data_IF_433043923829
#
_entry.id   IF_433043923829
#
_cell.length_a   1.000
_cell.length_b   1.000
_cell.length_c   1.000
_cell.angle_alpha   90.00
_cell.angle_beta   90.00
_cell.angle_gamma   90.00
#
_symmetry.space_group_name_H-M   'P 1'
#
loop_
_entity.id
_entity.type
_entity.pdbx_description
1 polymer ?
#
# COMPACT_ATOMS: atom_id res chain seq x y z
N UNK A 1 -41.70 17.53 -28.58
CA UNK A 1 -40.64 16.50 -28.97
C UNK A 1 -39.24 17.28 -28.70
N UNK A 2 -38.72 16.87 -27.61
CA UNK A 2 -37.68 15.20 -27.25
C UNK A 2 -37.59 15.12 -25.92
N UNK A 3 -38.63 13.89 -25.69
CA UNK A 3 -38.29 13.49 -23.94
C UNK A 3 -38.10 12.36 -23.80
N UNK A 4 -37.07 11.09 -24.51
CA UNK A 4 -37.12 9.87 -24.58
C UNK A 4 -35.57 9.35 -24.60
N UNK A 5 -35.06 10.30 -24.34
CA UNK A 5 -33.17 9.71 -25.01
C UNK A 5 -32.84 9.29 -23.15
N UNK A 6 -33.00 7.81 -22.55
CA UNK A 6 -32.35 7.51 -21.53
C UNK A 6 -31.07 7.70 -21.82
N UNK A 7 -29.99 8.53 -21.43
CA UNK A 7 -29.10 8.67 -21.46
C UNK A 7 -27.97 7.53 -20.59
N UNK A 8 -27.34 6.18 -21.32
CA UNK A 8 -27.30 5.09 -20.41
C UNK A 8 -25.48 5.46 -20.18
N UNK A 9 -24.89 6.09 -18.81
CA UNK A 9 -23.62 6.71 -18.90
C UNK A 9 -22.92 5.31 -18.00
N UNK A 10 -22.24 4.84 -18.63
CA UNK A 10 -21.18 3.97 -17.99
C UNK A 10 -19.59 4.62 -17.21
N UNK A 11 -19.98 4.52 -16.05
CA UNK A 11 -18.79 4.87 -15.22
C UNK A 11 -17.66 4.05 -15.14
N UNK A 12 -16.40 4.26 -15.50
CA UNK A 12 -15.29 3.58 -15.60
C UNK A 12 -14.47 4.70 -14.85
N UNK A 13 -13.52 4.00 -14.03
CA UNK A 13 -12.61 4.66 -12.54
C UNK A 13 -11.19 3.51 -13.12
N UNK A 14 -10.26 4.34 -13.00
CA UNK A 14 -9.05 3.61 -13.27
C UNK A 14 -8.51 4.55 -12.00
N UNK A 15 -8.00 3.20 -11.16
CA UNK A 15 -7.51 3.70 -9.80
C UNK A 15 -6.33 3.17 -9.62
N UNK A 16 -5.30 3.53 -8.72
CA UNK A 16 -4.03 2.72 -7.84
C UNK A 16 -4.81 2.11 -6.99
N UNK A 17 -3.95 1.99 -5.86
CA UNK A 17 -3.95 0.58 -4.68
C UNK A 17 -4.79 1.94 -3.64
N UNK A 18 -4.90 3.35 -4.13
CA UNK A 18 -5.92 3.83 -3.16
C UNK A 18 -7.42 3.26 -2.87
N UNK A 19 -7.64 2.85 -4.01
CA UNK A 19 -9.19 2.35 -4.44
C UNK A 19 -9.27 1.22 -3.46
N UNK A 20 -8.42 0.64 -3.13
CA UNK A 20 -8.53 -0.99 -2.50
C UNK A 20 -8.68 -0.66 -0.72
N UNK A 21 -8.10 0.49 -0.19
CA UNK A 21 -8.67 0.63 1.49
C UNK A 21 -9.55 2.28 1.40
N UNK A 22 -9.01 3.46 0.62
CA UNK A 22 -8.69 4.62 1.14
C UNK A 22 -10.38 5.47 0.36
N UNK A 23 -10.88 4.92 -0.57
CA UNK A 23 -11.55 5.61 -0.83
C UNK A 23 -13.27 4.35 -1.18
N UNK A 24 -14.27 5.00 -0.96
CA UNK A 24 -15.65 4.44 -1.40
C UNK A 24 -16.36 5.15 -2.79
N UNK A 25 -16.84 3.67 -3.91
CA UNK A 25 -17.07 4.15 -4.71
C UNK A 25 -18.53 3.29 -4.58
N UNK A 26 -19.23 3.93 -4.36
CA UNK A 26 -20.54 3.35 -4.89
C UNK A 26 -20.81 2.19 -5.95
N UNK A 27 -21.39 1.71 -5.84
CA UNK A 27 -22.45 0.72 -7.09
C UNK A 27 -21.32 -0.43 -8.25
N UNK A 28 -19.87 -0.35 -7.59
CA UNK A 28 -19.18 -1.10 -8.67
C UNK A 28 -19.30 -2.18 -8.57
N UNK A 29 -20.14 -2.46 -10.15
CA UNK A 29 -20.37 -4.01 -10.55
C UNK A 29 -18.88 -5.09 -11.01
N UNK A 30 -18.30 -4.62 -11.90
CA UNK A 30 -17.07 -5.16 -12.50
C UNK A 30 -15.37 -4.45 -11.36
N UNK A 31 -14.62 -5.38 -11.38
CA UNK A 31 -13.40 -5.26 -10.71
C UNK A 31 -12.51 -6.02 -11.91
N UNK A 32 -11.60 -4.86 -12.27
CA UNK A 32 -10.74 -5.46 -13.47
C UNK A 32 -9.22 -5.54 -12.84
N UNK A 33 -8.48 -6.76 -12.06
CA UNK A 33 -7.32 -6.24 -11.37
C UNK A 33 -6.05 -6.36 -11.85
N UNK A 34 -4.84 -5.83 -12.48
CA UNK A 34 -4.09 -6.59 -12.68
C UNK A 34 -3.09 -7.55 -11.66
N UNK A 35 -3.43 -6.98 -10.45
CA UNK A 35 -2.12 -8.05 -9.27
C UNK A 35 -1.56 -7.13 -9.60
N UNK A 36 -1.19 -5.54 -9.49
CA UNK A 36 0.09 -5.03 -9.50
C UNK A 36 -0.07 -3.81 -8.34
N UNK A 37 0.67 -3.49 -7.93
CA UNK A 37 0.82 -2.34 -6.70
C UNK A 37 1.94 -1.61 -6.90
N UNK A 38 2.23 -0.11 -6.98
CA UNK A 38 3.07 0.40 -6.66
C UNK A 38 2.87 1.39 -5.70
N UNK A 39 4.13 1.35 -4.60
CA UNK A 39 4.54 0.61 -3.15
C UNK A 39 5.86 1.79 -3.16
N UNK A 40 5.89 2.76 -2.06
CA UNK A 40 6.96 3.03 -1.55
C UNK A 40 8.36 2.13 -1.27
N UNK A 41 9.60 2.24 -1.63
CA UNK A 41 10.44 1.51 -0.78
C UNK A 41 11.47 1.71 -0.79
N UNK A 42 12.62 1.63 0.21
CA UNK A 42 13.84 1.84 0.63
C UNK A 42 14.68 0.93 0.08
N UNK A 43 15.14 1.28 -1.37
CA UNK A 43 16.34 0.18 -2.20
C UNK A 43 17.49 -0.38 -1.27
N UNK A 44 17.59 -1.39 -0.99
CA UNK A 44 18.41 -2.28 -0.33
C UNK A 44 20.05 -1.86 -0.66
N UNK A 45 20.40 -1.80 -1.63
CA UNK A 45 21.80 -1.67 -2.26
C UNK A 45 21.92 0.40 -2.44
N UNK A 46 21.30 1.01 -2.77
CA UNK A 46 21.50 2.41 -3.21
C UNK A 46 20.79 3.25 -1.79
N UNK A 47 20.23 2.59 -0.69
CA UNK A 47 19.59 3.51 0.33
C UNK A 47 18.30 4.19 -0.12
N UNK A 48 17.98 4.57 -1.34
CA UNK A 48 17.06 5.84 -1.86
C UNK A 48 15.26 5.47 -1.75
N UNK A 49 14.78 5.90 -1.85
CA UNK A 49 13.16 5.92 -1.90
C UNK A 49 12.98 6.06 -3.01
N UNK A 50 12.32 4.66 -3.75
CA UNK A 50 11.65 4.89 -4.62
C UNK A 50 10.27 3.91 -4.84
N UNK A 51 9.79 4.64 -5.66
CA UNK A 51 8.20 3.91 -5.93
C UNK A 51 8.64 2.61 -6.82
N UNK A 52 8.50 1.77 -6.42
CA UNK A 52 8.46 0.55 -7.16
C UNK A 52 7.53 -0.21 -7.88
N UNK A 53 7.61 -0.61 -8.94
CA UNK A 53 6.01 -1.48 -9.30
C UNK A 53 6.06 -2.74 -8.75
N UNK A 54 5.26 -3.43 -8.05
CA UNK A 54 5.72 -4.79 -7.57
C UNK A 54 4.62 -5.79 -7.45
N UNK A 55 4.15 -6.97 -7.35
CA UNK A 55 2.95 -8.02 -7.09
C UNK A 55 2.44 -7.18 -6.20
N UNK A 56 0.73 -7.00 -6.18
CA UNK A 56 0.54 -7.13 -5.14
C UNK A 56 -0.12 -8.52 -4.49
N UNK A 57 -0.14 -8.84 -2.50
CA UNK A 57 -0.46 -9.87 -1.92
C UNK A 57 -2.01 -10.23 -2.13
N UNK A 58 -2.10 -11.47 -2.14
CA UNK A 58 -3.14 -11.88 -2.06
C UNK A 58 -4.54 -11.56 -1.38
N UNK A 59 -4.12 -10.95 0.06
CA UNK A 59 -4.65 -9.84 1.25
C UNK A 59 -5.28 -8.40 0.42
N UNK A 60 -4.51 -8.09 -0.25
CA UNK A 60 -4.60 -6.81 -1.40
C UNK A 60 -5.65 -7.50 -2.53
N UNK A 61 -5.53 -8.35 -2.86
CA UNK A 61 -6.66 -8.58 -4.02
C UNK A 61 -7.69 -9.23 -3.36
N UNK A 62 -7.90 -9.83 -2.52
CA UNK A 62 -8.91 -9.89 -1.72
C UNK A 62 -10.19 -8.92 -1.37
N UNK A 63 -8.99 -7.71 -0.94
CA UNK A 63 -9.60 -6.12 -0.69
C UNK A 63 -10.16 -5.52 -2.28
N UNK A 64 -9.55 -5.59 -3.25
CA UNK A 64 -9.91 -5.52 -4.43
C UNK A 64 -11.34 -6.03 -4.80
N UNK A 65 -11.25 -7.41 -4.34
CA UNK A 65 -12.56 -8.16 -4.69
C UNK A 65 -13.83 -7.74 -4.09
N UNK A 66 -13.25 -7.21 -2.46
CA UNK A 66 -14.59 -6.49 -2.22
C UNK A 66 -15.28 -5.27 -2.60
N UNK A 67 -14.40 -4.35 -3.19
CA UNK A 67 -14.87 -3.16 -3.97
C UNK A 67 -16.59 -4.01 -5.02
N UNK A 68 -15.97 -5.05 -5.61
CA UNK A 68 -17.47 -5.22 -6.12
C UNK A 68 -18.34 -6.38 -4.80
N UNK A 69 -19.55 -6.31 -5.51
CA UNK A 69 -20.20 -7.18 -4.64
C UNK A 69 -21.16 -6.40 -3.50
N UNK A 70 -21.48 -5.38 -3.31
CA UNK A 70 -21.63 -4.91 -2.42
C UNK A 70 -23.38 -4.37 -2.28
N UNK A 71 -24.14 -4.11 -3.52
CA UNK A 71 -25.16 -3.79 -3.54
C UNK A 71 -25.56 -4.85 -4.62
N UNK A 72 -25.10 -5.30 -5.79
CA UNK A 72 -25.41 -6.74 -6.77
C UNK A 72 -24.14 -7.68 -6.98
N UNK A 73 -24.91 -8.51 -7.11
CA UNK A 73 -23.71 -9.43 -7.86
C UNK A 73 -22.67 -8.71 -8.66
N UNK A 74 -21.67 -9.11 -8.19
CA UNK A 74 -20.31 -8.65 -8.77
C UNK A 74 -19.50 -9.54 -9.80
N UNK A 75 -18.34 -8.91 -10.46
CA UNK A 75 -17.75 -9.76 -11.29
C UNK A 75 -16.34 -9.42 -11.09
N UNK A 76 -15.23 -9.80 -10.67
CA UNK A 76 -13.78 -10.01 -10.63
C UNK A 76 -12.86 -10.40 -11.37
N UNK A 77 -11.81 -9.73 -12.19
CA UNK A 77 -11.26 -9.96 -13.63
C UNK A 77 -9.78 -10.13 -13.23
N UNK A 78 -9.02 -10.69 -12.60
CA UNK A 78 -7.70 -10.96 -12.51
C UNK A 78 -6.86 -11.26 -13.22
N UNK A 79 -5.74 -10.75 -14.13
CA UNK A 79 -5.04 -10.44 -15.04
C UNK A 79 -3.86 -11.40 -15.09
N UNK A 80 -3.98 -12.49 -14.48
CA UNK A 80 -2.87 -13.22 -13.81
C UNK A 80 -4.03 -14.76 -14.10
N UNK A 81 -2.77 -15.95 -14.16
CA UNK A 81 -3.17 -16.97 -14.17
C UNK A 81 -3.58 -17.89 -12.89
N UNK A 82 -4.50 -18.41 -12.55
CA UNK A 82 -4.91 -18.69 -11.47
C UNK A 82 -3.41 -19.72 -10.41
N UNK A 83 -2.67 -20.45 -11.52
CA UNK A 83 -1.81 -20.78 -10.82
C UNK A 83 -0.69 -19.78 -10.19
N UNK A 84 -0.29 -18.96 -11.06
CA UNK A 84 0.07 -18.05 -10.10
C UNK A 84 -0.33 -17.26 -9.30
N UNK A 85 -2.08 -16.36 -9.26
CA UNK A 85 -2.56 -16.51 -7.96
C UNK A 85 -1.88 -17.04 -6.91
N UNK A 86 -2.32 -18.56 -6.55
CA UNK A 86 -2.43 -19.40 -5.89
C UNK A 86 -0.83 -20.01 -5.32
N UNK A 87 0.26 -19.67 -6.41
CA UNK A 87 1.47 -20.60 -5.56
C UNK A 87 2.66 -19.57 -5.73
N UNK A 88 2.89 -18.38 -6.72
CA UNK A 88 3.44 -17.03 -6.46
C UNK A 88 3.15 -15.90 -5.53
N UNK A 89 2.16 -15.65 -5.63
CA UNK A 89 1.84 -14.34 -4.64
C UNK A 89 1.38 -14.12 -2.96
N UNK A 90 2.09 -13.59 -3.06
CA UNK A 90 2.43 -13.86 -1.07
C UNK A 90 1.14 -13.18 -0.71
N UNK A 91 0.78 -14.45 0.60
CA UNK A 91 -0.53 -13.88 1.41
C UNK A 91 -0.20 -12.55 1.66
N UNK A 92 0.41 -12.09 2.17
CA UNK A 92 0.78 -10.59 2.75
C UNK A 92 1.68 -9.50 2.60
N UNK A 93 1.48 -8.79 1.82
CA UNK A 93 2.95 -7.64 2.02
C UNK A 93 3.48 -7.45 3.13
N UNK A 94 4.42 -6.70 2.79
CA UNK A 94 6.10 -6.63 3.45
C UNK A 94 5.51 -5.43 4.11
N UNK A 95 5.59 -5.43 5.95
CA UNK A 95 5.16 -4.03 6.58
C UNK A 95 5.40 -2.90 6.15
N UNK A 96 4.52 -1.89 6.29
CA UNK A 96 5.30 -0.71 5.59
C UNK A 96 6.88 -0.63 6.50
N UNK A 97 6.90 -0.44 7.57
CA UNK A 97 8.02 -0.17 8.85
C UNK A 97 9.30 -0.83 8.55
N UNK A 98 9.00 -2.51 7.54
CA UNK A 98 10.08 -2.91 7.14
C UNK A 98 10.67 -2.57 5.49
N UNK A 99 9.82 -1.75 5.31
CA UNK A 99 10.11 -1.39 3.82
C UNK A 99 10.65 0.11 3.36
N UNK A 100 9.87 1.16 4.08
CA UNK A 100 9.99 2.53 3.75
C UNK A 100 10.89 3.35 4.64
N UNK A 101 10.98 4.44 4.50
CA UNK A 101 12.35 5.20 4.88
C UNK A 101 11.93 5.18 6.54
N UNK A 102 12.63 5.83 7.28
CA UNK A 102 12.19 5.77 8.80
C UNK A 102 12.27 6.93 9.42
N UNK A 103 12.84 8.00 8.66
CA UNK A 103 12.81 9.56 9.12
C UNK A 103 11.97 10.14 10.22
N UNK A 104 10.34 10.04 8.93
CA UNK A 104 9.11 10.74 9.90
C UNK A 104 9.01 9.59 10.74
N UNK A 105 9.52 8.50 11.20
CA UNK A 105 8.89 7.27 12.03
C UNK A 105 9.74 8.21 13.04
N UNK A 106 10.93 8.14 13.11
CA UNK A 106 12.02 8.46 14.41
C UNK A 106 11.71 9.80 15.12
N UNK A 107 11.67 10.27 13.98
CA UNK A 107 10.83 12.42 14.10
C UNK A 107 9.57 12.17 15.81
N UNK A 108 8.46 11.03 15.04
CA UNK A 108 7.35 10.90 15.94
C UNK A 108 7.95 10.87 17.13
N UNK A 109 8.54 9.77 17.14
CA UNK A 109 8.87 8.69 18.44
C UNK A 109 9.67 10.29 19.41
N UNK A 110 10.81 10.54 18.76
CA UNK A 110 11.65 11.72 19.51
C UNK A 110 10.71 13.37 19.99
N UNK A 111 9.62 13.21 19.02
CA UNK A 111 8.27 14.63 18.98
C UNK A 111 7.14 14.26 20.64
N UNK A 112 7.02 13.11 20.45
CA UNK A 112 6.19 12.29 21.15
C UNK A 112 7.29 11.58 23.03
N UNK A 113 8.31 11.98 23.10
CA UNK A 113 9.30 11.85 24.16
C UNK A 113 8.86 10.34 24.50
N UNK A 114 8.91 9.27 23.59
CA UNK A 114 8.76 7.99 23.92
C UNK A 114 10.15 7.45 23.43
N UNK A 115 10.48 7.54 24.75
CA UNK A 115 12.27 6.94 24.62
C UNK A 115 13.13 7.58 23.12
N UNK A 116 14.65 6.57 23.47
CA UNK A 116 15.23 6.03 22.69
C UNK A 116 14.59 5.62 21.52
N UNK A 117 14.43 6.31 20.32
CA UNK A 117 13.88 5.59 19.21
C UNK A 117 13.75 4.06 18.78
N UNK A 118 15.22 3.56 18.88
CA UNK A 118 16.02 2.08 18.86
C UNK A 118 14.77 1.46 19.82
N UNK A 119 15.06 1.85 21.25
CA UNK A 119 14.20 0.79 22.22
C UNK A 119 12.68 1.27 21.37
N UNK A 120 12.24 1.84 21.41
CA UNK A 120 10.82 1.94 21.09
C UNK A 120 10.74 1.14 19.72
N UNK A 121 11.50 1.18 19.04
CA UNK A 121 10.74 0.42 17.55
C UNK A 121 11.15 -0.62 17.52
N UNK A 122 12.12 -1.77 18.53
CA UNK A 122 12.39 -2.70 18.86
C UNK A 122 10.88 -3.69 19.28
N UNK A 123 10.14 -2.69 20.08
CA UNK A 123 8.80 -3.28 21.01
C UNK A 123 7.52 -3.12 19.54
N UNK A 124 8.02 -3.09 18.51
CA UNK A 124 6.62 -3.35 17.79
C UNK A 124 6.57 -4.61 17.17
N UNK A 125 5.57 -5.34 16.80
CA UNK A 125 5.03 -6.61 16.37
C UNK A 125 6.03 -6.91 15.10
N UNK A 126 6.66 -5.90 14.11
CA UNK A 126 7.10 -6.04 13.10
C UNK A 126 8.21 -5.36 13.39
N UNK A 127 9.35 -5.10 14.00
CA UNK A 127 10.23 -4.48 14.25
C UNK A 127 11.32 -4.55 12.71
N UNK A 128 11.47 -2.66 12.31
CA UNK A 128 12.72 -2.74 11.50
C UNK A 128 14.00 -3.06 11.95
N UNK A 129 14.56 -3.48 10.83
CA UNK A 129 16.17 -3.36 10.83
C UNK A 129 16.95 -2.46 11.57
N UNK A 130 17.70 -2.40 12.51
CA UNK A 130 18.49 -1.89 13.46
C UNK A 130 19.57 -1.29 12.31
N UNK A 131 19.93 -1.33 11.56
CA UNK A 131 20.89 -0.59 10.17
C UNK A 131 19.83 0.51 9.30
N UNK A 132 18.48 0.29 9.86
CA UNK A 132 17.51 1.26 8.81
C UNK A 132 17.32 2.37 10.09
N UNK A 133 17.14 2.08 10.84
CA UNK A 133 16.95 2.98 11.97
C UNK A 133 17.91 3.59 11.97
N UNK A 134 19.34 3.41 12.50
CA UNK A 134 20.72 3.79 12.20
C UNK A 134 20.52 5.31 11.18
N UNK A 135 20.41 4.86 9.81
CA UNK A 135 20.68 5.48 8.63
C UNK A 135 18.93 6.74 8.96
N UNK A 136 18.22 6.50 9.18
CA UNK A 136 17.01 7.55 9.52
C UNK A 136 17.48 8.72 10.27
N UNK A 137 18.08 8.32 11.79
CA UNK A 137 18.38 8.89 12.64
C UNK A 137 20.01 9.98 11.82
N UNK A 138 20.88 9.03 11.22
CA UNK A 138 22.00 9.80 10.67
C UNK A 138 21.62 11.17 9.42
N UNK A 139 20.40 10.23 8.42
CA UNK A 139 20.09 11.68 7.09
C UNK A 139 19.08 12.96 8.56
N UNK A 140 18.82 12.27 9.26
CA UNK A 140 18.17 13.36 10.15
C UNK A 140 18.90 14.62 10.73
N UNK A 141 20.60 14.00 11.54
CA UNK A 141 21.08 14.74 12.31
C UNK A 141 22.04 15.62 11.09
N UNK A 142 22.31 14.75 10.11
CA UNK A 142 22.56 15.88 8.92
C UNK A 142 21.53 16.94 8.34
N UNK A 143 20.26 16.48 7.91
CA UNK A 143 19.13 17.73 7.85
C UNK A 143 19.25 18.65 8.99
N UNK A 144 19.99 18.73 10.20
CA UNK A 144 19.81 19.53 11.06
C UNK A 144 18.84 19.26 12.15
N UNK A 145 18.06 18.22 12.17
CA UNK A 145 17.05 18.08 12.56
C UNK A 145 17.00 17.86 14.35
N UNK A 146 16.51 18.20 15.13
CA UNK A 146 16.53 18.13 16.85
C UNK A 146 16.09 16.93 16.75
N UNK A 147 16.91 15.83 16.99
CA UNK A 147 16.73 14.56 17.48
C UNK A 147 17.62 14.19 18.88
#
# INVERSE_FOLDING_TARGET
MDEWTVRFTFQIILSTNIAESSITVPDIKYVIDFCLTKSLVCDPDTKYSCLKMEWASKANCKQRQGRAGRVSEGRLYRMIPEDFYNNVLPSYGIPEMKRCPLELTVLKVKKLDLDEPKAMLALCLDPPDLGDIERAILVLKEASARI
#
